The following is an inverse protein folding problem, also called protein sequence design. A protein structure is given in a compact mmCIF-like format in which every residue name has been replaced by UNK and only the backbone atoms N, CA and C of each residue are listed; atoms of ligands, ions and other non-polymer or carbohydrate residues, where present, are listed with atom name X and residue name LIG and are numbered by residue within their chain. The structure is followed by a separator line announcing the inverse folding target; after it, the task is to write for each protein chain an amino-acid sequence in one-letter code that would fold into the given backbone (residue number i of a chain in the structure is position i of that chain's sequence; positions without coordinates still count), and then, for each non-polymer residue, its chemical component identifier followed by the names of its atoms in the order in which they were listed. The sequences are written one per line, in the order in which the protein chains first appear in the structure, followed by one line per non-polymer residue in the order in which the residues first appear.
data_IF_960370875684
#
_entry.id   IF_960370875684
#
_cell.length_a   1.000
_cell.length_b   1.000
_cell.length_c   1.000
_cell.angle_alpha   90.00
_cell.angle_beta   90.00
_cell.angle_gamma   90.00
#
_symmetry.space_group_name_H-M   'P 1'
#
loop_
_entity.id
_entity.type
_entity.pdbx_description
1 polymer ?
#
# COMPACT_ATOMS: atom_id res chain seq x y z
N UNK A 1 -7.64 -5.98 -17.71
CA UNK A 1 -6.57 -6.18 -17.38
C UNK A 1 -6.38 -7.08 -16.01
N UNK A 2 -6.04 -8.30 -15.85
CA UNK A 2 -5.66 -8.67 -14.53
C UNK A 2 -4.06 -8.00 -13.85
N UNK A 3 -4.65 -7.49 -12.62
CA UNK A 3 -3.72 -7.00 -12.43
C UNK A 3 -2.90 -8.08 -11.70
N UNK A 4 -1.12 -8.26 -11.59
CA UNK A 4 -0.61 -8.84 -11.30
C UNK A 4 -0.51 -9.66 -9.90
N UNK A 5 -0.95 -8.53 -8.98
CA UNK A 5 -1.47 -8.84 -7.32
C UNK A 5 -2.43 -8.64 -6.96
N UNK A 6 -3.76 -8.76 -7.50
CA UNK A 6 -5.06 -8.41 -6.97
C UNK A 6 -5.65 -9.71 -6.21
N UNK A 7 -5.91 -8.96 -5.64
CA UNK A 7 -6.37 -10.40 -4.56
C UNK A 7 -5.27 -10.30 -3.05
N UNK A 8 -4.53 -10.17 -3.47
CA UNK A 8 -2.73 -10.63 -2.54
C UNK A 8 -2.89 -9.58 -1.61
N UNK A 9 -2.42 -10.03 -0.17
CA UNK A 9 -1.92 -9.32 0.68
C UNK A 9 -1.04 -8.73 1.01
N UNK A 10 -0.51 -7.54 0.97
CA UNK A 10 1.25 -6.95 0.91
C UNK A 10 1.57 -6.33 2.43
N UNK A 11 2.41 -6.82 3.25
CA UNK A 11 2.81 -5.49 4.48
C UNK A 11 3.79 -5.15 4.23
N UNK A 12 4.65 -3.90 4.13
CA UNK A 12 5.05 -3.05 4.26
C UNK A 12 5.71 -2.31 5.30
N UNK A 13 7.02 -2.52 5.98
CA UNK A 13 7.76 -1.69 7.23
C UNK A 13 8.59 -0.44 6.11
N UNK A 14 8.22 0.44 7.47
CA UNK A 14 9.52 1.97 6.66
C UNK A 14 8.20 2.61 5.52
N UNK A 15 6.86 2.10 4.99
CA UNK A 15 6.29 2.36 3.83
C UNK A 15 5.62 4.18 4.00
N UNK A 16 6.43 4.49 5.36
CA UNK A 16 5.70 6.43 5.20
C UNK A 16 6.25 7.14 4.37
N UNK A 17 7.76 6.63 4.20
CA UNK A 17 8.68 7.79 3.61
C UNK A 17 9.45 6.91 2.53
N UNK A 18 10.02 7.39 1.46
CA UNK A 18 11.25 7.39 0.33
C UNK A 18 11.08 6.35 -0.15
N UNK A 19 11.58 5.14 -0.07
CA UNK A 19 11.68 3.74 -1.12
C UNK A 19 10.51 2.74 -0.58
N UNK A 20 10.23 3.12 0.57
CA UNK A 20 9.44 1.91 1.29
C UNK A 20 7.61 2.60 0.77
N UNK A 21 7.16 3.80 1.08
CA UNK A 21 5.87 4.70 0.36
C UNK A 21 6.20 4.14 -1.57
N UNK A 22 7.20 4.24 -2.19
CA UNK A 22 6.90 4.35 -3.81
C UNK A 22 7.05 2.26 -4.18
N UNK A 23 7.26 1.75 -3.43
CA UNK A 23 6.97 0.39 -3.08
C UNK A 23 5.27 -0.03 -3.18
N UNK A 24 4.72 0.50 -2.06
CA UNK A 24 3.59 0.64 -1.52
C UNK A 24 2.41 1.04 -2.42
N UNK A 25 2.72 1.87 -3.21
CA UNK A 25 2.26 2.59 -4.10
C UNK A 25 2.17 1.54 -5.39
N UNK A 26 3.47 1.00 -5.37
CA UNK A 26 3.57 -0.14 -7.04
C UNK A 26 2.50 -1.23 -6.76
N UNK A 27 3.05 -1.46 -5.56
CA UNK A 27 1.99 -2.66 -4.70
C UNK A 27 0.27 -2.19 -4.84
N UNK A 28 -0.08 -1.41 -4.36
CA UNK A 28 -1.33 -1.14 -4.56
C UNK A 28 -2.21 -1.20 -6.13
N UNK A 29 -1.23 -0.28 -7.08
CA UNK A 29 -1.55 -0.32 -8.46
C UNK A 29 -1.26 -1.38 -8.97
N UNK A 30 -0.74 -1.87 -8.12
CA UNK A 30 -0.94 -3.80 -8.97
C UNK A 30 -1.93 -4.90 -8.42
N UNK A 31 -2.63 -4.12 -8.03
CA UNK A 31 -3.58 -4.45 -7.19
C UNK A 31 -3.83 -5.46 -5.92
N UNK A 32 -2.88 -5.08 -5.12
CA UNK A 32 -2.81 -5.87 -3.77
C UNK A 32 -3.59 -4.58 -2.28
N UNK A 33 -3.75 -5.64 -1.77
CA UNK A 33 -4.36 -4.80 -0.47
C UNK A 33 -2.90 -4.88 0.43
N UNK A 34 -2.23 -3.52 0.59
CA UNK A 34 -1.41 -3.37 1.04
C UNK A 34 -1.21 -2.52 2.48
N UNK A 35 -0.72 -3.15 3.64
CA UNK A 35 -0.65 -2.40 4.95
C UNK A 35 0.23 -2.06 5.15
N UNK A 36 0.88 -1.35 5.72
CA UNK A 36 1.88 -0.24 5.97
C UNK A 36 2.09 0.42 7.18
N UNK A 37 2.98 -0.44 7.72
CA UNK A 37 3.64 -0.44 9.28
C UNK A 37 4.93 1.03 9.29
N UNK A 38 4.57 1.69 10.33
CA UNK A 38 5.62 2.80 10.40
C UNK A 38 5.48 3.20 12.15
N UNK A 39 6.85 3.26 12.22
CA UNK A 39 7.27 3.52 14.02
C UNK A 39 6.64 5.17 14.73
N UNK A 40 6.42 6.04 13.42
CA UNK A 40 6.07 7.41 14.34
C UNK A 40 6.13 8.17 13.52
N UNK A 41 4.90 8.22 12.31
CA UNK A 41 4.34 8.87 11.58
C UNK A 41 3.10 8.68 10.75
N UNK A 42 1.96 8.70 11.59
CA UNK A 42 0.78 8.44 11.48
C UNK A 42 0.34 9.20 9.96
N UNK A 43 0.56 10.95 10.08
CA UNK A 43 0.44 11.34 8.86
C UNK A 43 0.90 11.01 7.46
N UNK A 44 1.86 9.97 7.20
CA UNK A 44 2.51 9.72 6.17
C UNK A 44 2.08 8.72 5.75
N UNK A 45 1.01 7.86 6.50
CA UNK A 45 0.45 6.52 5.97
C UNK A 45 -0.82 6.93 5.35
N UNK A 46 -1.50 7.94 6.01
CA UNK A 46 -2.82 8.48 5.43
C UNK A 46 -2.56 8.70 3.73
N UNK A 47 -1.57 9.44 3.64
CA UNK A 47 -1.21 9.88 2.17
C UNK A 47 -0.96 8.65 0.73
N UNK A 48 -0.62 7.49 1.30
CA UNK A 48 -0.68 6.51 0.82
C UNK A 48 -1.85 5.33 1.12
N UNK A 49 -3.74 6.33 0.79
CA UNK A 49 -4.62 5.14 1.01
C UNK A 49 -4.85 5.27 -0.63
N UNK A 50 -4.57 4.34 -1.29
CA UNK A 50 -5.21 4.20 -2.47
C UNK A 50 -6.49 4.12 -1.92
N UNK A 51 -7.58 4.62 -3.41
CA UNK A 51 -9.25 4.39 -3.43
C UNK A 51 -9.81 2.86 -2.26
N UNK A 52 -10.53 2.85 -1.50
CA UNK A 52 -11.11 1.98 -1.21
C UNK A 52 -11.67 0.97 -2.10
N UNK A 53 -10.97 -0.06 -2.50
CA UNK A 53 -11.11 -0.79 -2.87
C UNK A 53 -12.58 -1.92 -2.28
N UNK A 54 -13.60 -1.21 -2.95
CA UNK A 54 -15.06 -2.29 -2.02
C UNK A 54 -14.62 -3.75 -1.98
N UNK A 55 -14.80 -4.23 -1.24
CA UNK A 55 -14.73 -5.99 -1.03
C UNK A 55 -16.12 -6.36 -1.86
N UNK A 56 -15.81 -7.39 -2.25
CA UNK A 56 -17.27 -8.34 -2.80
C UNK A 56 -16.59 -9.09 -2.38
#
# INVERSE_FOLDING_TARGET
MSKPLDGKVAVVTGGSRGIGRAIALRLAGDGALVAINYMSNAAAAEAVKPSPCRPT
#
